data_IF_565930413627
#
_entry.id   IF_565930413627
#
_cell.length_a   1.000
_cell.length_b   1.000
_cell.length_c   1.000
_cell.angle_alpha   90.00
_cell.angle_beta   90.00
_cell.angle_gamma   90.00
#
_symmetry.space_group_name_H-M   'P 1'
#
loop_
_entity.id
_entity.type
_entity.pdbx_description
1 polymer ?
#
# COMPACT_ATOMS: atom_id res chain seq x y z
N UNK A 1 -6.33 4.40 -12.37
CA UNK A 1 -4.78 3.90 -13.01
C UNK A 1 -4.33 5.16 -13.89
N UNK A 2 -4.83 5.88 -15.11
CA UNK A 2 -4.73 7.14 -14.85
C UNK A 2 -3.57 8.03 -13.94
N UNK A 3 -4.39 8.54 -12.88
CA UNK A 3 -3.73 9.44 -11.74
C UNK A 3 -2.37 8.36 -11.46
N UNK A 4 -2.31 7.48 -10.96
CA UNK A 4 -0.85 6.26 -10.72
C UNK A 4 0.11 6.55 -11.47
N UNK A 5 -0.52 6.77 -12.85
CA UNK A 5 0.69 6.44 -13.93
C UNK A 5 0.99 8.11 -14.44
N UNK A 6 0.18 8.82 -13.80
CA UNK A 6 0.60 10.64 -13.87
C UNK A 6 1.65 10.66 -13.05
N UNK A 7 1.62 10.25 -11.84
CA UNK A 7 2.43 10.44 -10.44
C UNK A 7 3.85 9.42 -10.46
N UNK A 8 3.43 8.66 -11.47
CA UNK A 8 4.69 7.67 -11.89
C UNK A 8 5.02 6.34 -10.82
N UNK A 9 4.20 6.76 -9.78
CA UNK A 9 3.54 5.08 -9.14
C UNK A 9 3.68 3.63 -9.68
N UNK A 10 2.96 3.47 -10.67
CA UNK A 10 3.07 2.80 -11.63
C UNK A 10 3.40 2.48 -13.30
N UNK A 11 4.03 2.42 -13.31
CA UNK A 11 4.39 1.68 -15.59
C UNK A 11 3.85 0.79 -15.82
N UNK A 12 3.64 1.14 -17.58
CA UNK A 12 3.24 -0.01 -18.04
C UNK A 12 4.17 -1.06 -18.29
N UNK A 13 3.95 -2.66 -18.26
CA UNK A 13 5.04 -3.34 -18.11
C UNK A 13 4.89 -3.75 -19.32
N UNK A 14 6.58 -3.72 -19.92
CA UNK A 14 7.70 -3.97 -21.15
C UNK A 14 6.52 -5.04 -21.53
N UNK A 15 6.57 -4.50 -22.79
CA UNK A 15 6.35 -5.63 -23.41
C UNK A 15 6.56 -7.07 -24.31
N UNK A 16 7.98 -7.11 -23.62
CA UNK A 16 8.91 -8.32 -23.39
C UNK A 16 8.67 -9.32 -22.38
N UNK A 17 7.95 -8.65 -21.28
CA UNK A 17 8.37 -9.01 -20.18
C UNK A 17 6.15 -9.36 -20.54
N UNK A 18 5.41 -9.61 -21.32
CA UNK A 18 4.08 -9.77 -21.51
C UNK A 18 4.08 -11.43 -22.00
N UNK A 19 5.34 -11.66 -22.45
CA UNK A 19 5.59 -12.93 -23.25
C UNK A 19 5.26 -14.27 -22.73
N UNK A 20 4.54 -15.37 -22.66
CA UNK A 20 4.18 -16.72 -22.58
C UNK A 20 5.58 -17.21 -22.05
N UNK A 21 6.17 -17.17 -22.43
CA UNK A 21 8.16 -17.82 -21.73
C UNK A 21 8.09 -16.83 -20.78
N UNK A 22 7.74 -16.12 -20.09
CA UNK A 22 8.36 -15.88 -19.02
C UNK A 22 7.63 -16.07 -17.68
N UNK A 23 7.97 -17.17 -17.04
CA UNK A 23 7.38 -17.88 -16.01
C UNK A 23 8.04 -17.13 -14.23
N UNK A 24 7.25 -16.63 -13.57
CA UNK A 24 6.06 -16.52 -13.06
C UNK A 24 5.75 -15.35 -13.21
N UNK A 25 4.81 -14.58 -13.62
CA UNK A 25 4.00 -13.28 -13.45
C UNK A 25 3.30 -13.22 -12.22
N UNK A 26 3.58 -12.73 -11.23
CA UNK A 26 2.61 -12.85 -9.90
C UNK A 26 1.85 -12.04 -10.32
N UNK A 27 0.68 -11.88 -10.18
CA UNK A 27 -0.93 -10.73 -10.17
C UNK A 27 -1.50 -10.76 -9.17
N UNK A 28 -1.59 -9.89 -8.39
CA UNK A 28 -2.21 -9.44 -7.19
C UNK A 28 -3.80 -8.67 -7.69
N UNK A 29 -4.50 -9.69 -6.85
CA UNK A 29 -6.01 -9.44 -7.30
C UNK A 29 -6.15 -7.72 -7.03
N UNK A 30 -6.96 -7.03 -7.79
CA UNK A 30 -7.09 -5.65 -7.24
C UNK A 30 -8.81 -5.02 -7.68
N UNK A 31 -9.27 -4.76 -6.54
CA UNK A 31 -10.68 -4.70 -6.47
C UNK A 31 -10.57 -2.88 -6.27
N UNK A 32 -11.92 -2.81 -6.20
CA UNK A 32 -12.15 -1.36 -6.44
C UNK A 32 -13.22 -0.78 -4.97
N UNK A 33 -12.94 -0.23 -3.82
CA UNK A 33 -13.68 0.16 -2.49
C UNK A 33 -14.13 1.52 -2.68
N UNK A 34 -15.62 1.71 -2.31
CA UNK A 34 -16.07 2.98 -1.93
C UNK A 34 -16.67 2.93 -0.91
N UNK A 35 -15.54 4.51 0.01
CA UNK A 35 -16.11 4.72 1.43
C UNK A 35 -17.75 5.35 1.80
N UNK A 36 -18.72 4.89 1.75
CA UNK A 36 -19.82 5.41 2.05
C UNK A 36 -19.86 6.82 2.70
N UNK A 37 -18.76 7.20 3.54
CA UNK A 37 -18.43 8.60 3.77
C UNK A 37 -18.01 9.49 3.05
N UNK A 38 -17.70 8.75 1.82
CA UNK A 38 -16.70 9.41 0.83
C UNK A 38 -16.83 9.25 -0.26
N UNK A 39 -17.58 8.94 -1.15
CA UNK A 39 -18.62 8.27 -2.51
C UNK A 39 -17.71 9.09 -3.04
N UNK A 40 -17.76 10.45 -3.53
CA UNK A 40 -16.87 10.48 -4.61
C UNK A 40 -15.13 9.78 -4.87
N UNK A 41 -14.48 9.59 -3.48
CA UNK A 41 -13.06 9.13 -4.00
C UNK A 41 -13.03 7.59 -3.75
N UNK A 42 -12.80 6.74 -4.93
CA UNK A 42 -12.43 5.28 -5.36
C UNK A 42 -11.15 5.29 -4.45
N UNK A 43 -11.34 4.36 -3.89
CA UNK A 43 -9.93 3.61 -3.36
C UNK A 43 -9.28 2.23 -4.33
N UNK A 44 -8.05 2.17 -4.94
CA UNK A 44 -7.95 0.69 -5.29
C UNK A 44 -6.77 -0.04 -4.25
N UNK A 45 -7.41 -1.70 -3.88
CA UNK A 45 -6.95 -2.06 -3.42
C UNK A 45 -5.99 -3.39 -3.46
N UNK A 46 -4.70 -3.64 -3.27
CA UNK A 46 -4.95 -4.97 -3.82
C UNK A 46 -4.69 -5.71 -2.53
N UNK A 47 -4.84 -7.07 -3.43
CA UNK A 47 -5.09 -8.01 -1.87
C UNK A 47 -3.80 -9.09 -1.77
N UNK A 48 -2.96 -8.12 -0.82
CA UNK A 48 -1.96 -9.30 -0.75
C UNK A 48 -1.94 -10.90 0.26
N UNK A 49 -3.17 -10.94 0.58
CA UNK A 49 -3.78 -11.86 1.12
C UNK A 49 -3.93 -12.88 0.51
N UNK A 50 -4.48 -13.07 -0.60
CA UNK A 50 -5.16 -13.78 -1.84
C UNK A 50 -4.29 -15.02 -2.21
N UNK A 51 -4.62 -16.61 -2.09
CA UNK A 51 -4.20 -17.36 -1.72
C UNK A 51 -3.92 -17.98 -3.19
N UNK A 52 -2.43 -18.45 -3.99
CA UNK A 52 -2.17 -19.13 -5.30
C UNK A 52 -1.70 -20.26 -4.85
N UNK A 53 -1.93 -21.43 -4.97
CA UNK A 53 -0.95 -22.78 -4.81
C UNK A 53 -0.59 -22.83 -3.06
N UNK A 54 -1.59 -22.27 -2.09
CA UNK A 54 -1.30 -22.56 -0.93
C UNK A 54 -0.73 -20.94 -0.29
N UNK A 55 -0.01 -20.26 -0.89
CA UNK A 55 1.32 -19.23 -0.63
C UNK A 55 0.19 -17.82 -0.87
N UNK A 56 0.25 -16.84 -0.43
CA UNK A 56 0.40 -15.31 -0.42
C UNK A 56 1.17 -14.48 -0.30
N UNK A 57 1.37 -13.15 -1.22
CA UNK A 57 2.42 -12.48 -1.05
C UNK A 57 2.71 -11.81 0.87
N UNK A 58 1.82 -11.54 1.48
CA UNK A 58 1.83 -11.45 2.97
C UNK A 58 3.02 -12.45 3.41
N UNK A 59 2.83 -13.87 3.00
CA UNK A 59 3.89 -15.11 3.45
C UNK A 59 5.32 -14.89 3.37
N UNK A 60 5.54 -14.48 2.30
CA UNK A 60 6.45 -13.95 1.57
C UNK A 60 7.57 -13.72 2.11
N UNK A 61 7.75 -12.14 2.89
CA UNK A 61 8.91 -11.22 2.83
C UNK A 61 9.56 -11.41 4.11
N UNK A 62 10.74 -11.90 4.20
CA UNK A 62 10.97 -11.79 5.76
C UNK A 62 11.00 -10.62 6.29
N UNK A 63 10.13 -10.77 7.65
CA UNK A 63 10.32 -10.06 8.85
C UNK A 63 11.32 -9.18 9.24
N UNK A 64 11.53 -7.83 8.65
CA UNK A 64 12.18 -6.37 9.26
C UNK A 64 11.90 -6.25 10.82
N UNK A 65 12.66 -5.68 11.10
CA UNK A 65 12.88 -4.86 12.61
C UNK A 65 11.79 -4.13 12.56
N UNK A 66 10.83 -3.95 13.98
CA UNK A 66 9.89 -2.83 14.05
C UNK A 66 10.73 -1.44 14.12
N UNK A 67 10.56 -0.91 12.96
CA UNK A 67 10.54 0.78 13.21
C UNK A 67 9.44 1.87 13.52
N UNK A 68 8.18 1.00 13.97
CA UNK A 68 7.39 2.44 14.22
C UNK A 68 7.62 2.63 16.02
N UNK A 69 7.77 4.07 15.97
CA UNK A 69 7.53 4.45 17.42
C UNK A 69 6.47 4.02 18.07
N UNK A 70 6.62 3.74 19.13
CA UNK A 70 5.66 3.30 20.11
C UNK A 70 4.81 4.35 20.40
N UNK A 71 3.40 4.00 20.30
CA UNK A 71 2.53 5.01 20.19
C UNK A 71 1.71 5.26 21.61
N UNK A 72 2.02 4.90 22.57
CA UNK A 72 1.77 5.06 23.86
C UNK A 72 2.71 6.48 24.27
N UNK A 73 4.17 6.52 23.70
CA UNK A 73 5.30 7.24 23.82
C UNK A 73 4.88 8.32 23.53
N UNK A 74 4.41 7.98 21.66
CA UNK A 74 4.04 9.26 21.10
C UNK A 74 3.03 9.94 21.85
N UNK A 75 1.94 9.44 22.00
CA UNK A 75 0.99 10.47 22.99
C UNK A 75 1.08 11.03 24.73
N UNK A 76 1.86 10.39 25.03
CA UNK A 76 2.79 11.00 26.27
C UNK A 76 3.88 12.24 25.71
N UNK A 77 4.21 12.58 25.06
CA UNK A 77 5.23 13.37 24.52
C UNK A 77 3.84 14.19 23.88
N UNK A 78 3.04 14.07 22.98
CA UNK A 78 1.85 15.04 22.59
C UNK A 78 1.55 15.95 23.42
N UNK A 79 1.04 15.48 24.82
CA UNK A 79 0.76 15.69 25.94
C UNK A 79 1.10 16.61 27.09
N UNK A 80 2.94 16.34 26.72
CA UNK A 80 3.78 17.09 27.36
C UNK A 80 4.12 18.70 27.51
N UNK A 81 3.27 19.67 26.13
CA UNK A 81 3.54 20.71 26.09
C UNK A 81 1.97 20.98 25.52
N UNK A 82 2.12 22.71 25.95
CA UNK A 82 0.63 23.63 25.62
C UNK A 82 -0.42 23.07 24.54
N UNK A 83 0.50 23.19 23.59
CA UNK A 83 0.03 23.13 22.20
C UNK A 83 0.97 22.22 21.35
N UNK A 84 0.07 21.06 20.71
CA UNK A 84 0.33 19.92 20.24
C UNK A 84 -0.13 20.62 17.98
N UNK A 85 1.29 20.09 17.33
CA UNK A 85 0.86 20.21 16.11
C UNK A 85 0.55 19.00 15.54
N UNK A 86 -0.07 18.79 14.61
CA UNK A 86 -0.38 17.40 13.90
C UNK A 86 -0.31 17.36 12.34
N UNK A 87 0.00 16.81 11.12
CA UNK A 87 0.45 17.07 9.91
C UNK A 87 -0.24 15.57 9.29
N UNK A 88 -0.62 15.17 8.30
CA UNK A 88 -1.06 14.51 7.65
C UNK A 88 0.29 14.46 6.53
N UNK A 89 0.77 13.30 6.22
CA UNK A 89 2.06 12.94 4.95
C UNK A 89 0.99 12.73 4.21
N UNK A 90 1.03 12.92 2.69
CA UNK A 90 0.02 12.93 1.81
C UNK A 90 1.08 11.72 0.93
N UNK A 91 0.45 10.42 0.48
CA UNK A 91 1.01 9.52 -0.06
C UNK A 91 2.99 9.01 0.69
N UNK A 92 2.75 9.18 1.73
CA UNK A 92 3.78 8.59 2.40
C UNK A 92 4.48 7.48 1.85
N UNK A 93 3.70 6.29 1.36
CA UNK A 93 3.92 4.69 0.80
C UNK A 93 4.62 4.83 -0.54
N UNK A 94 3.89 5.63 -1.23
CA UNK A 94 3.97 5.95 -2.44
C UNK A 94 4.64 6.31 -3.13
#
# INVERSE_FOLDING_TARGET
MKRTIEKGYTVPVPGEQLHCNFHPHWYLPQHAVLNPKKPEKLRTVLDYAAKHMGQSLNDMPFQGPDTTANLVGILLRFRKQRVAVTADIEEMFM
#
